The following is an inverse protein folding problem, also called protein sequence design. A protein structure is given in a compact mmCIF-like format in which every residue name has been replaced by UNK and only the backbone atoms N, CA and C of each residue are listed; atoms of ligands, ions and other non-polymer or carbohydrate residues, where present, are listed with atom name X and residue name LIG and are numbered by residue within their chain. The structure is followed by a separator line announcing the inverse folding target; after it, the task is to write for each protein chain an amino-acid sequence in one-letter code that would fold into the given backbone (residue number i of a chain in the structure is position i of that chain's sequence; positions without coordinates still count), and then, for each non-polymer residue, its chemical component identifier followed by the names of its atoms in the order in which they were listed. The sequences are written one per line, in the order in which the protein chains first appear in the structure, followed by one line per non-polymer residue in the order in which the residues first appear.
data_IF_013079349319
#
_entry.id   IF_013079349319
#
_cell.length_a   1.000
_cell.length_b   1.000
_cell.length_c   1.000
_cell.angle_alpha   90.00
_cell.angle_beta   90.00
_cell.angle_gamma   90.00
#
_symmetry.space_group_name_H-M   'P 1'
#
loop_
_entity.id
_entity.type
_entity.pdbx_description
1 polymer ?
#
# COMPACT_ATOMS: atom_id res chain seq x y z
N UNK A 1 7.99 -47.61 69.45
CA UNK A 1 8.53 -46.40 68.19
C UNK A 1 7.96 -46.28 67.39
N UNK A 2 6.72 -45.87 66.53
CA UNK A 2 6.41 -44.88 65.97
C UNK A 2 7.39 -45.46 64.22
N UNK A 3 5.69 -45.35 63.58
CA UNK A 3 5.52 -44.94 62.45
C UNK A 3 6.90 -45.18 61.18
N UNK A 4 6.98 -45.65 60.69
CA UNK A 4 7.51 -45.02 59.29
C UNK A 4 7.14 -46.76 58.15
N UNK A 5 6.77 -46.26 56.85
CA UNK A 5 6.38 -46.85 55.77
C UNK A 5 5.37 -47.82 55.66
N UNK A 6 4.29 -46.95 55.12
CA UNK A 6 3.33 -46.87 54.39
C UNK A 6 3.81 -47.14 52.86
N UNK A 7 4.33 -48.13 52.29
CA UNK A 7 4.57 -48.31 50.41
C UNK A 7 4.58 -49.43 50.28
N UNK A 8 3.18 -50.14 49.91
CA UNK A 8 3.18 -51.44 49.43
C UNK A 8 1.81 -51.05 48.49
N UNK A 9 2.13 -50.63 47.65
CA UNK A 9 1.86 -51.57 46.27
C UNK A 9 0.43 -52.59 46.69
N UNK A 10 -0.69 -52.59 45.43
CA UNK A 10 -0.77 -53.05 44.23
C UNK A 10 -2.27 -52.80 44.24
N UNK A 11 -1.75 -52.13 42.86
CA UNK A 11 -3.25 -52.59 41.72
C UNK A 11 -4.10 -53.74 41.62
N UNK A 12 -4.89 -52.78 40.70
CA UNK A 12 -6.20 -53.74 39.83
C UNK A 12 -7.34 -54.20 40.94
N UNK A 13 -8.58 -53.42 40.48
CA UNK A 13 -9.60 -54.23 40.80
C UNK A 13 -10.49 -53.40 39.51
N UNK A 14 -10.95 -54.06 38.63
CA UNK A 14 -12.21 -54.04 37.94
C UNK A 14 -13.11 -52.80 38.15
N UNK A 15 -13.38 -52.14 36.82
CA UNK A 15 -14.98 -52.33 36.46
C UNK A 15 -15.74 -52.58 36.52
N UNK A 16 -16.95 -51.82 36.85
CA UNK A 16 -18.35 -51.85 36.43
C UNK A 16 -19.08 -50.35 36.85
N UNK A 17 -19.82 -49.73 35.65
CA UNK A 17 -21.39 -49.49 35.47
C UNK A 17 -21.40 -47.77 36.34
N UNK A 18 -22.24 -47.24 35.64
CA UNK A 18 -23.15 -46.12 36.08
C UNK A 18 -22.43 -44.79 35.95
N UNK A 19 -21.83 -44.34 35.18
CA UNK A 19 -21.59 -42.91 34.31
C UNK A 19 -21.97 -42.96 33.32
N UNK A 20 -23.37 -43.31 33.04
CA UNK A 20 -23.91 -43.60 31.74
C UNK A 20 -25.29 -42.26 32.16
N UNK A 21 -24.99 -41.52 32.95
CA UNK A 21 -26.49 -40.71 33.47
C UNK A 21 -25.54 -38.77 33.30
N UNK A 22 -24.94 -38.28 32.67
CA UNK A 22 -24.91 -37.26 32.93
C UNK A 22 -23.67 -36.61 31.25
N UNK A 23 -24.22 -36.84 29.95
CA UNK A 23 -24.12 -36.04 28.97
C UNK A 23 -25.49 -35.91 27.95
N UNK A 24 -25.96 -35.75 29.11
CA UNK A 24 -27.35 -34.62 28.32
C UNK A 24 -27.20 -33.62 28.59
N UNK A 25 -26.59 -33.00 27.96
CA UNK A 25 -27.21 -31.65 26.92
C UNK A 25 -26.97 -31.00 25.63
N UNK A 26 -27.66 -30.99 24.90
CA UNK A 26 -27.61 -30.67 23.79
C UNK A 26 -27.52 -29.49 23.49
N UNK A 27 -25.99 -28.92 23.50
CA UNK A 27 -25.79 -27.50 23.27
C UNK A 27 -25.70 -26.91 21.04
N UNK A 28 -27.14 -26.75 21.14
CA UNK A 28 -27.57 -25.80 20.18
C UNK A 28 -26.22 -25.12 19.98
N UNK A 29 -25.48 -24.65 19.09
CA UNK A 29 -24.87 -23.84 18.96
C UNK A 29 -25.93 -22.54 18.44
N UNK A 30 -26.13 -21.43 19.01
CA UNK A 30 -26.75 -20.59 17.59
C UNK A 30 -25.58 -20.20 16.97
N UNK A 31 -26.09 -20.00 15.69
CA UNK A 31 -25.47 -19.73 14.32
C UNK A 31 -25.00 -17.83 14.75
N UNK A 32 -23.89 -17.92 15.07
CA UNK A 32 -23.40 -16.27 14.94
C UNK A 32 -23.92 -15.57 13.81
N UNK A 33 -24.83 -15.15 13.39
CA UNK A 33 -25.13 -14.50 12.16
C UNK A 33 -23.46 -13.32 12.29
N UNK A 34 -22.56 -13.67 11.46
CA UNK A 34 -21.92 -12.41 11.16
C UNK A 34 -22.44 -11.30 10.58
N UNK A 35 -22.77 -9.93 11.42
CA UNK A 35 -23.15 -8.60 10.87
C UNK A 35 -21.79 -8.58 9.84
N UNK A 36 -22.27 -8.09 8.95
CA UNK A 36 -21.45 -7.42 8.26
C UNK A 36 -21.33 -6.08 8.82
N UNK A 37 -19.59 -5.99 9.32
CA UNK A 37 -18.79 -4.62 10.08
C UNK A 37 -19.14 -3.88 8.83
N UNK A 38 -19.45 -2.73 8.56
CA UNK A 38 -19.16 -1.62 7.45
C UNK A 38 -17.91 -1.52 7.68
N UNK A 39 -17.13 -1.65 6.88
CA UNK A 39 -15.65 -1.38 6.67
C UNK A 39 -15.50 0.23 7.43
N UNK A 40 -14.83 0.47 8.62
CA UNK A 40 -15.04 1.65 9.09
C UNK A 40 -14.44 2.82 7.70
N UNK A 41 -15.28 3.61 7.08
CA UNK A 41 -14.80 5.22 6.98
C UNK A 41 -13.59 5.16 6.34
N UNK A 42 -13.63 5.84 5.07
CA UNK A 42 -12.73 6.31 4.32
C UNK A 42 -12.32 7.34 4.88
N UNK A 43 -10.66 7.58 5.63
CA UNK A 43 -10.05 8.42 5.95
C UNK A 43 -10.89 10.11 5.42
N UNK A 44 -11.20 10.88 6.26
CA UNK A 44 -11.82 12.28 5.71
C UNK A 44 -10.74 12.89 5.20
N UNK A 45 -11.51 12.63 3.50
CA UNK A 45 -10.64 13.32 2.81
C UNK A 45 -10.47 14.58 2.97
N UNK A 46 -9.59 15.15 3.08
CA UNK A 46 -9.43 16.97 3.22
C UNK A 46 -10.35 17.48 2.05
N UNK A 47 -11.58 17.91 2.61
CA UNK A 47 -12.45 18.84 1.30
C UNK A 47 -13.42 17.86 0.32
N UNK A 48 -12.98 16.54 0.85
CA UNK A 48 -13.49 15.45 -0.06
C UNK A 48 -12.64 15.21 -1.08
N UNK A 49 -11.94 15.33 -1.38
CA UNK A 49 -10.58 15.52 -2.42
C UNK A 49 -10.16 14.08 -1.97
N UNK A 50 -9.46 13.45 -3.03
CA UNK A 50 -8.58 11.71 -3.50
C UNK A 50 -8.29 11.65 -4.31
N UNK A 51 -6.54 11.68 -4.47
CA UNK A 51 -5.91 11.00 -5.46
C UNK A 51 -6.20 9.42 -5.62
N UNK A 52 -6.25 9.02 -6.05
CA UNK A 52 -6.29 7.48 -6.89
C UNK A 52 -5.52 7.25 -8.11
N UNK A 53 -4.98 6.08 -7.70
CA UNK A 53 -4.22 5.33 -8.43
C UNK A 53 -4.01 4.06 -9.00
N UNK A 54 -4.28 3.98 -9.86
CA UNK A 54 -4.57 2.42 -10.49
C UNK A 54 -3.24 1.91 -11.18
N UNK A 55 -2.41 1.15 -10.96
CA UNK A 55 -1.37 0.98 -11.15
C UNK A 55 -1.43 -0.62 -12.72
N UNK A 56 -2.41 -1.37 -12.60
CA UNK A 56 -2.57 -1.77 -14.23
C UNK A 56 -2.73 -1.09 -15.28
N UNK A 57 -3.92 -0.34 -15.14
CA UNK A 57 -3.88 0.95 -15.85
C UNK A 57 -2.84 1.77 -15.79
N UNK A 58 -2.03 2.19 -15.13
CA UNK A 58 -1.28 2.80 -15.05
C UNK A 58 -1.70 4.58 -15.18
N UNK A 59 -2.65 5.12 -14.01
CA UNK A 59 -3.65 5.93 -14.09
C UNK A 59 -3.82 6.87 -13.32
N UNK A 60 -3.60 7.52 -13.16
CA UNK A 60 -3.78 8.50 -11.96
C UNK A 60 -5.32 9.15 -11.99
N UNK A 61 -6.08 9.23 -11.38
CA UNK A 61 -7.21 10.01 -11.23
C UNK A 61 -7.59 10.78 -10.23
N UNK A 62 -7.61 12.01 -9.93
CA UNK A 62 -8.20 13.22 -8.93
C UNK A 62 -9.44 13.34 -8.90
N UNK A 63 -10.20 12.68 -7.87
CA UNK A 63 -11.57 12.91 -7.27
C UNK A 63 -11.68 14.17 -6.34
N UNK A 64 -12.57 14.84 -6.54
CA UNK A 64 -13.47 15.52 -5.63
C UNK A 64 -14.71 15.66 -5.42
N UNK A 65 -15.09 15.00 -4.14
CA UNK A 65 -16.37 14.71 -3.57
C UNK A 65 -17.51 13.97 -4.36
N UNK A 66 -16.19 12.80 -4.81
CA UNK A 66 -17.04 11.60 -5.67
C UNK A 66 -16.98 11.75 -7.42
N UNK A 67 -16.67 12.78 -7.38
CA UNK A 67 -16.23 12.91 -9.09
C UNK A 67 -15.05 13.80 -9.45
N UNK A 68 -14.61 12.42 -10.38
CA UNK A 68 -13.35 12.61 -11.12
C UNK A 68 -13.22 14.10 -11.84
N UNK A 69 -11.77 14.83 -11.62
CA UNK A 69 -12.19 15.96 -11.62
C UNK A 69 -10.68 16.42 -12.80
N UNK A 70 -9.72 15.42 -12.81
CA UNK A 70 -8.40 15.28 -13.35
C UNK A 70 -8.00 14.08 -13.63
N UNK A 71 -7.17 13.44 -14.71
CA UNK A 71 -6.98 12.30 -15.08
C UNK A 71 -5.74 12.27 -15.92
N UNK A 72 -4.68 11.25 -15.44
CA UNK A 72 -3.52 11.18 -16.19
C UNK A 72 -2.86 10.03 -16.38
N UNK A 73 -2.59 9.41 -17.50
CA UNK A 73 -1.38 8.78 -17.52
C UNK A 73 -0.20 8.68 -16.50
N UNK A 74 0.37 7.64 -15.89
CA UNK A 74 1.65 7.74 -15.36
C UNK A 74 2.71 6.72 -15.47
N UNK A 75 3.88 6.67 -14.92
CA UNK A 75 4.39 5.89 -14.99
C UNK A 75 4.80 5.27 -13.44
N UNK A 76 4.70 4.52 -13.24
CA UNK A 76 5.49 3.40 -11.62
C UNK A 76 6.22 2.68 -11.67
N UNK A 77 6.43 2.40 -10.09
CA UNK A 77 8.13 1.31 -10.03
C UNK A 77 7.96 0.43 -10.82
N UNK A 78 9.30 -0.37 -10.99
CA UNK A 78 10.16 -1.34 -11.92
C UNK A 78 9.73 -2.49 -11.02
N UNK A 79 9.76 -3.81 -11.61
CA UNK A 79 10.02 -5.08 -10.64
C UNK A 79 11.26 -4.73 -10.07
N UNK A 80 11.14 -5.04 -8.67
CA UNK A 80 12.27 -5.45 -7.26
C UNK A 80 12.53 -3.76 -6.76
N UNK A 81 11.46 -2.99 -7.13
CA UNK A 81 11.47 -1.25 -6.68
C UNK A 81 10.12 -0.53 -6.95
N UNK A 82 9.14 -1.87 -7.01
CA UNK A 82 7.81 -1.22 -7.22
C UNK A 82 6.93 -0.20 -6.04
N UNK A 83 5.98 0.35 -6.25
CA UNK A 83 4.95 1.04 -5.89
C UNK A 83 4.21 0.64 -5.39
N UNK A 84 4.26 0.62 -3.77
CA UNK A 84 3.71 0.14 -2.60
C UNK A 84 2.27 0.31 -3.02
N UNK A 85 1.35 -0.50 -3.42
CA UNK A 85 -0.24 -0.69 -3.26
C UNK A 85 -0.69 -0.12 -1.41
N UNK A 86 -1.65 0.61 -1.45
CA UNK A 86 -2.59 0.79 0.06
C UNK A 86 -3.20 1.84 -0.04
N UNK A 87 -3.33 2.44 1.38
CA UNK A 87 -4.23 3.87 1.48
C UNK A 87 -2.83 5.01 2.05
N UNK A 88 -2.69 5.96 1.68
CA UNK A 88 -1.61 6.58 2.34
C UNK A 88 -2.45 8.04 2.19
N UNK A 89 -1.36 9.18 2.34
CA UNK A 89 -1.55 10.55 2.51
C UNK A 89 -0.49 11.22 1.75
N UNK A 90 -0.62 12.63 1.17
CA UNK A 90 0.13 13.32 0.69
C UNK A 90 0.68 14.21 1.97
N UNK A 91 2.17 14.08 2.55
CA UNK A 91 2.37 14.67 3.89
C UNK A 91 3.56 16.10 3.47
N UNK A 92 4.65 15.57 2.65
CA UNK A 92 5.62 16.44 2.31
C UNK A 92 4.67 17.61 0.20
N UNK A 93 5.49 18.20 0.32
CA UNK A 93 5.21 18.79 -0.60
C UNK A 93 6.42 19.98 -1.38
N UNK A 94 7.28 19.87 -2.32
CA UNK A 94 8.26 20.88 -2.32
C UNK A 94 8.16 21.41 -4.06
N UNK A 95 8.41 21.87 -3.96
CA UNK A 95 9.22 22.81 -5.52
C UNK A 95 9.82 24.47 -5.53
N UNK A 96 10.93 24.44 -6.20
CA UNK A 96 11.71 23.20 -6.63
C UNK A 96 11.85 22.41 -5.89
N UNK A 97 13.16 20.97 -6.59
CA UNK A 97 13.48 20.61 -5.21
C UNK A 97 14.46 19.77 -6.64
N UNK A 98 15.43 18.69 -6.03
CA UNK A 98 16.08 18.18 -6.36
C UNK A 98 16.65 16.73 -5.51
N UNK A 99 15.97 15.62 -6.40
CA UNK A 99 16.01 14.33 -5.65
C UNK A 99 17.54 14.03 -5.94
N UNK A 100 17.84 13.40 -4.57
CA UNK A 100 19.17 12.47 -4.70
C UNK A 100 19.35 10.91 -5.00
N UNK A 101 19.81 10.42 -5.59
CA UNK A 101 19.67 8.87 -4.80
C UNK A 101 20.59 8.31 -3.70
N UNK A 102 19.63 7.73 -2.92
CA UNK A 102 19.94 6.58 -1.67
C UNK A 102 21.07 5.75 -2.49
N UNK A 103 21.25 5.31 -3.78
CA UNK A 103 22.38 4.39 -3.86
C UNK A 103 23.46 5.04 -4.11
N UNK A 104 25.13 4.62 -4.05
CA UNK A 104 25.96 4.99 -4.23
C UNK A 104 26.19 5.05 -5.75
N UNK A 105 26.91 5.49 -6.05
CA UNK A 105 27.22 5.61 -7.77
C UNK A 105 27.79 4.45 -7.88
N UNK A 106 27.47 3.67 -8.92
CA UNK A 106 28.24 2.45 -9.62
C UNK A 106 27.46 1.42 -9.34
N UNK A 107 26.39 1.40 -8.62
CA UNK A 107 24.94 0.87 -8.47
C UNK A 107 23.87 0.95 -9.61
N UNK A 108 23.76 -0.27 -9.79
CA UNK A 108 22.23 -0.57 -10.39
C UNK A 108 21.46 0.27 -10.84
N UNK A 109 20.92 0.87 -9.57
CA UNK A 109 19.85 1.48 -8.99
C UNK A 109 20.39 2.95 -8.59
N UNK A 110 21.53 3.48 -8.94
CA UNK A 110 21.77 4.92 -8.52
C UNK A 110 21.05 5.85 -9.82
N UNK A 111 20.52 7.12 -9.82
CA UNK A 111 20.36 7.85 -10.48
C UNK A 111 21.17 9.22 -10.18
N UNK A 112 21.36 9.68 -11.41
CA UNK A 112 22.50 11.27 -10.99
C UNK A 112 21.63 12.11 -10.38
N UNK A 113 22.10 13.71 -9.35
CA UNK A 113 20.88 14.34 -8.76
C UNK A 113 20.03 15.32 -9.90
N UNK A 114 18.23 15.03 -9.58
CA UNK A 114 17.37 15.18 -10.78
C UNK A 114 16.50 16.07 -10.17
N UNK A 115 16.08 17.29 -11.37
CA UNK A 115 15.83 18.58 -10.89
C UNK A 115 14.31 17.96 -10.93
N UNK A 116 13.25 18.20 -10.03
CA UNK A 116 12.01 18.07 -10.67
C UNK A 116 11.13 19.39 -9.74
N UNK A 117 9.94 19.86 -10.69
CA UNK A 117 9.49 20.75 -10.52
C UNK A 117 8.32 20.79 -9.68
N UNK A 118 8.10 19.68 -9.15
CA UNK A 118 6.41 19.58 -8.22
C UNK A 118 6.83 18.04 -7.90
N UNK A 119 7.03 17.90 -6.46
CA UNK A 119 7.06 16.93 -5.89
C UNK A 119 5.54 16.47 -5.04
N UNK A 120 5.20 15.99 -4.50
CA UNK A 120 4.37 15.42 -3.31
C UNK A 120 4.71 14.26 -2.68
N UNK A 121 5.30 14.30 -1.78
CA UNK A 121 5.83 13.13 -0.90
C UNK A 121 4.48 12.32 -0.03
N UNK A 122 3.79 11.21 -0.88
CA UNK A 122 2.82 10.51 0.50
C UNK A 122 3.40 9.40 1.05
N UNK A 123 4.61 8.56 1.00
CA UNK A 123 4.75 7.71 1.78
C UNK A 123 6.27 7.86 2.07
N UNK A 124 7.22 7.67 3.60
CA UNK A 124 8.00 7.84 3.98
C UNK A 124 9.06 6.79 3.19
N UNK A 125 10.48 7.62 3.15
CA UNK A 125 11.31 6.51 2.18
C UNK A 125 11.15 7.09 0.87
N UNK A 126 11.19 8.50 0.58
CA UNK A 126 11.18 8.85 -0.82
C UNK A 126 10.57 8.55 -1.76
N UNK A 127 8.85 8.58 -1.77
CA UNK A 127 8.24 7.70 -2.65
C UNK A 127 7.34 9.32 -2.69
N UNK A 128 6.97 10.07 -4.00
CA UNK A 128 6.71 11.07 -4.13
C UNK A 128 5.75 10.86 -5.42
N UNK A 129 4.52 11.57 -5.39
CA UNK A 129 3.70 12.11 -7.02
C UNK A 129 4.53 13.03 -7.39
N UNK A 130 5.14 13.17 -8.89
CA UNK A 130 6.10 14.24 -9.29
C UNK A 130 6.25 14.27 -10.73
N UNK A 131 6.35 15.21 -11.44
CA UNK A 131 6.88 15.29 -13.13
C UNK A 131 8.24 14.84 -13.16
N UNK A 132 8.51 14.33 -14.39
CA UNK A 132 9.36 13.43 -14.94
C UNK A 132 10.08 14.00 -16.48
N UNK A 133 10.86 15.03 -16.54
CA UNK A 133 11.45 15.83 -18.14
C UNK A 133 11.97 14.81 -18.47
N UNK A 134 12.30 13.52 -18.17
CA UNK A 134 13.01 12.73 -18.92
C UNK A 134 11.83 11.16 -19.56
N UNK A 135 10.90 11.66 -18.97
CA UNK A 135 9.62 11.15 -19.83
C UNK A 135 8.70 10.90 -20.91
N UNK A 136 8.92 10.74 -22.04
CA UNK A 136 7.19 11.09 -22.65
C UNK A 136 6.20 10.42 -22.53
N UNK A 137 6.54 8.76 -22.23
CA UNK A 137 5.41 8.01 -22.89
C UNK A 137 4.99 7.12 -21.12
N UNK A 138 4.14 6.84 -20.80
CA UNK A 138 3.14 6.81 -19.78
C UNK A 138 2.31 6.32 -20.34
N UNK A 139 1.49 5.36 -18.98
CA UNK A 139 0.78 4.05 -19.05
C UNK A 139 0.78 3.30 -19.41
N UNK A 140 -0.21 1.95 -19.20
CA UNK A 140 0.47 0.29 -19.20
C UNK A 140 1.52 0.21 -19.88
N UNK A 141 2.35 -1.01 -19.22
CA UNK A 141 3.08 -1.25 -19.49
C UNK A 141 4.79 -0.81 -19.09
N UNK A 142 4.59 0.59 -18.94
CA UNK A 142 5.98 1.91 -18.34
C UNK A 142 6.73 1.43 -16.88
N UNK A 143 5.65 0.76 -16.27
CA UNK A 143 6.31 0.12 -15.16
C UNK A 143 7.36 -1.05 -15.49
N UNK A 144 8.23 -1.14 -16.48
CA UNK A 144 8.89 -2.04 -16.96
C UNK A 144 9.79 -1.47 -17.95
N UNK A 145 10.45 -2.61 -18.76
CA UNK A 145 11.32 -1.85 -19.67
C UNK A 145 10.39 -1.97 -20.72
N UNK A 146 10.70 -0.25 -21.53
CA UNK A 146 10.01 0.49 -22.94
C UNK A 146 10.97 0.94 -23.06
N UNK A 147 10.24 1.68 -24.44
CA UNK A 147 11.05 2.30 -25.69
C UNK A 147 10.28 3.86 -25.32
N UNK A 148 11.04 4.81 -25.18
CA UNK A 148 10.80 6.09 -25.33
C UNK A 148 11.30 6.99 -26.49
N UNK A 149 10.40 7.42 -27.26
CA UNK A 149 10.55 7.87 -28.44
C UNK A 149 11.48 8.90 -28.23
N UNK A 150 11.61 9.53 -27.46
CA UNK A 150 12.54 11.04 -27.23
C UNK A 150 13.87 10.91 -26.43
N UNK A 151 13.57 9.82 -25.48
CA UNK A 151 14.94 9.67 -24.47
C UNK A 151 15.46 8.10 -24.57
N UNK A 152 14.92 7.80 -25.65
CA UNK A 152 15.23 5.80 -26.19
C UNK A 152 14.67 4.70 -24.91
N UNK A 153 15.53 3.89 -24.66
CA UNK A 153 15.08 2.56 -23.67
C UNK A 153 14.79 3.30 -22.16
N UNK A 154 14.06 2.71 -21.60
CA UNK A 154 13.36 3.52 -20.21
C UNK A 154 12.89 2.29 -19.67
N UNK A 155 12.58 2.80 -18.18
CA UNK A 155 12.45 1.34 -17.50
C UNK A 155 11.75 1.86 -16.16
N UNK A 156 10.69 1.09 -15.36
CA UNK A 156 10.12 1.63 -14.74
C UNK A 156 10.59 2.54 -13.37
N UNK A 157 9.77 3.31 -12.15
CA UNK A 157 10.49 3.89 -11.63
C UNK A 157 10.99 3.35 -10.47
N UNK A 158 11.71 3.96 -9.21
CA UNK A 158 12.22 3.49 -8.41
C UNK A 158 11.26 3.48 -7.33
N UNK A 159 10.12 3.24 -7.70
CA UNK A 159 8.79 3.49 -6.23
C UNK A 159 7.73 4.48 -6.42
N UNK A 160 8.37 5.65 -7.26
CA UNK A 160 7.42 7.05 -7.12
C UNK A 160 6.30 7.02 -8.18
N UNK A 161 5.75 7.70 -8.76
CA UNK A 161 4.58 7.41 -9.55
C UNK A 161 5.06 8.76 -10.61
N UNK A 162 5.37 8.67 -11.12
CA UNK A 162 6.17 9.64 -12.27
C UNK A 162 4.66 10.04 -13.57
N UNK A 163 4.87 11.48 -13.73
CA UNK A 163 3.82 11.93 -14.47
C UNK A 163 4.39 12.97 -15.33
N UNK A 164 3.36 13.76 -16.74
CA UNK A 164 3.87 14.86 -17.05
C UNK A 164 3.84 16.24 -16.70
N UNK A 165 4.41 17.02 -16.93
CA UNK A 165 4.72 18.16 -16.33
C UNK A 165 3.86 18.93 -15.75
N UNK A 166 2.65 18.65 -17.05
CA UNK A 166 1.36 19.80 -16.68
C UNK A 166 0.66 18.93 -15.77
N UNK A 167 0.64 17.87 -15.49
CA UNK A 167 0.02 16.94 -14.79
C UNK A 167 0.29 17.00 -13.37
N UNK A 168 1.76 17.18 -13.30
CA UNK A 168 2.33 17.14 -11.85
C UNK A 168 1.85 18.69 -11.23
N UNK A 169 2.36 19.42 -12.07
CA UNK A 169 1.77 20.74 -11.49
C UNK A 169 0.28 20.78 -10.97
N UNK A 170 -0.41 20.60 -12.15
CA UNK A 170 -1.64 20.79 -11.78
C UNK A 170 -2.27 20.12 -10.21
N UNK A 171 -2.25 18.67 -10.08
CA UNK A 171 -2.28 17.54 -8.99
C UNK A 171 -1.49 18.62 -7.95
N UNK A 172 -0.11 19.42 -7.55
CA UNK A 172 0.41 20.15 -6.85
C UNK A 172 -0.33 21.20 -6.42
N UNK A 173 -0.68 21.89 -7.59
CA UNK A 173 -2.02 23.13 -6.84
C UNK A 173 -3.43 22.70 -6.22
N UNK A 174 -3.65 21.91 -7.55
CA UNK A 174 -4.73 21.09 -5.95
C UNK A 174 -4.97 20.40 -5.01
N UNK A 175 -3.94 19.72 -4.62
CA UNK A 175 -3.91 18.86 -3.56
C UNK A 175 -3.18 19.45 -2.85
N UNK A 176 -3.99 19.86 -1.01
CA UNK A 176 -3.59 20.60 0.11
C UNK A 176 -2.35 19.04 0.33
N UNK A 177 -1.88 19.32 1.70
CA UNK A 177 -1.30 18.22 2.10
C UNK A 177 -2.29 17.88 3.17
N UNK A 178 -2.10 16.29 3.92
CA UNK A 178 -3.39 15.52 3.91
C UNK A 178 -4.60 14.83 2.86
N UNK A 179 -4.12 15.14 1.13
CA UNK A 179 -5.07 14.64 0.30
C UNK A 179 -4.73 13.13 0.06
N UNK A 180 -5.83 12.01 0.53
CA UNK A 180 -5.34 10.64 0.94
C UNK A 180 -5.20 10.43 -1.00
N UNK A 181 -4.13 9.39 -0.46
CA UNK A 181 -3.31 8.59 -2.34
C UNK A 181 -3.96 7.33 -2.23
N UNK A 182 -4.99 6.76 -2.49
CA UNK A 182 -4.99 5.07 -2.74
C UNK A 182 -4.33 4.92 -3.81
N UNK A 183 -3.82 3.36 -3.66
CA UNK A 183 -2.94 3.19 -4.52
C UNK A 183 -3.57 1.59 -4.53
N UNK A 184 -3.52 1.29 -6.22
CA UNK A 184 -4.23 -0.25 -5.98
C UNK A 184 -3.82 -0.95 -7.23
N UNK A 185 -4.32 -2.23 -7.93
CA UNK A 185 -4.22 -3.22 -9.08
C UNK A 185 -5.28 -2.32 -10.38
#
# INVERSE_FOLDING_TARGET
MKNTLRKILVAALFTCLLFVLWMANSWVVPAASAAVRPSSKASMAVGGKVIDVNLTQQRLTAFANGHSVFSTLVLSGRAGLETPTGTYSVFGKESPTTFYSPWPAGSPNYYPPTAISYALEWKPGGYYLHDSWWHTVYGPGTNGLHSDPVYGPQNGSHGCISMPLAAARWLYNWAPIGTPVRIHM
#
